data_IF_176787899175
#
_entry.id   IF_176787899175
#
_cell.length_a   1.000
_cell.length_b   1.000
_cell.length_c   1.000
_cell.angle_alpha   90.00
_cell.angle_beta   90.00
_cell.angle_gamma   90.00
#
_symmetry.space_group_name_H-M   'P 1'
#
loop_
_entity.id
_entity.type
_entity.pdbx_description
1 polymer ?
#
# COMPACT_ATOMS: atom_id res chain seq x y z
N UNK A 1 45.44 -11.62 -23.36
CA UNK A 1 43.95 -12.19 -23.05
C UNK A 1 43.86 -12.23 -21.45
N UNK A 2 42.45 -11.17 -20.95
CA UNK A 2 42.48 -11.13 -19.63
C UNK A 2 41.18 -11.95 -19.48
N UNK A 3 41.01 -12.73 -18.62
CA UNK A 3 40.04 -13.82 -18.37
C UNK A 3 38.59 -12.95 -17.81
N UNK A 4 37.69 -12.93 -18.28
CA UNK A 4 36.60 -12.89 -17.73
C UNK A 4 36.22 -13.08 -16.32
N UNK A 5 36.23 -12.97 -15.07
CA UNK A 5 35.90 -13.21 -14.05
C UNK A 5 34.48 -12.87 -13.96
N UNK A 6 33.91 -13.50 -14.23
CA UNK A 6 32.13 -14.07 -13.90
C UNK A 6 32.45 -13.67 -12.19
N UNK A 7 32.42 -13.17 -11.59
CA UNK A 7 32.19 -13.05 -10.31
C UNK A 7 30.31 -12.72 -10.14
N UNK A 8 29.90 -13.91 -9.50
CA UNK A 8 28.19 -14.12 -8.92
C UNK A 8 28.83 -13.54 -7.66
N UNK A 9 29.03 -12.43 -7.43
CA UNK A 9 28.46 -11.86 -6.28
C UNK A 9 27.54 -10.76 -6.54
N UNK A 10 26.39 -10.39 -6.24
CA UNK A 10 25.23 -9.61 -6.15
C UNK A 10 26.10 -8.45 -6.40
N UNK A 11 25.41 -7.89 -7.71
CA UNK A 11 26.35 -6.50 -8.37
C UNK A 11 25.71 -5.19 -7.66
N UNK A 12 26.31 -4.71 -6.44
CA UNK A 12 26.26 -3.13 -5.33
C UNK A 12 24.96 -2.28 -6.22
N UNK A 13 25.27 -2.47 -7.79
CA UNK A 13 24.67 -1.66 -8.51
C UNK A 13 22.79 -2.08 -8.04
N UNK A 14 22.88 -3.12 -8.43
CA UNK A 14 21.41 -4.10 -8.53
C UNK A 14 21.01 -4.15 -6.88
N UNK A 15 22.22 -4.30 -6.08
CA UNK A 15 21.73 -4.18 -4.21
C UNK A 15 21.20 -2.58 -4.06
N UNK A 16 21.46 -1.95 -4.63
CA UNK A 16 21.30 -0.41 -4.55
C UNK A 16 19.90 0.11 -5.01
N UNK A 17 19.76 -0.22 -6.53
CA UNK A 17 18.55 -0.06 -7.25
C UNK A 17 17.17 -0.93 -6.49
N UNK A 18 17.51 -1.94 -5.94
CA UNK A 18 16.50 -2.54 -4.83
C UNK A 18 16.36 -2.09 -3.72
N UNK A 19 17.07 -1.40 -2.87
CA UNK A 19 16.96 -0.67 -1.51
C UNK A 19 15.98 0.74 -2.23
N UNK A 20 16.61 1.49 -3.22
CA UNK A 20 15.93 2.78 -3.78
C UNK A 20 14.25 2.08 -4.25
N UNK A 21 14.37 1.17 -5.08
CA UNK A 21 13.00 0.63 -5.14
C UNK A 21 12.25 0.98 -3.85
N UNK A 22 12.55 -0.40 -3.59
CA UNK A 22 12.22 -0.95 -2.05
C UNK A 22 11.51 0.64 -1.39
N UNK A 23 12.36 1.77 -0.93
CA UNK A 23 12.76 2.85 -0.40
C UNK A 23 11.94 4.29 -0.83
N UNK A 24 10.86 4.01 -2.04
CA UNK A 24 10.19 4.65 -2.75
C UNK A 24 9.02 4.26 -2.73
N UNK A 25 8.60 3.01 -3.42
CA UNK A 25 7.32 1.83 -3.12
C UNK A 25 7.13 2.47 -1.40
N UNK A 26 8.14 2.25 -0.34
CA UNK A 26 7.40 2.48 1.04
C UNK A 26 7.01 4.15 1.15
N UNK A 27 7.66 4.49 0.17
CA UNK A 27 7.38 6.85 0.67
C UNK A 27 5.92 6.74 -0.31
N UNK A 28 5.63 6.21 -1.46
CA UNK A 28 4.78 6.04 -1.79
C UNK A 28 3.58 5.47 -1.04
N UNK A 29 3.63 4.55 -0.67
CA UNK A 29 2.30 3.88 0.15
C UNK A 29 2.01 4.92 1.63
N UNK A 30 3.05 5.15 1.92
CA UNK A 30 2.77 6.22 2.94
C UNK A 30 1.74 7.36 2.70
N UNK A 31 2.79 8.15 1.29
CA UNK A 31 1.76 9.28 0.98
C UNK A 31 0.47 9.40 0.49
N UNK A 32 0.67 8.25 0.14
CA UNK A 32 -0.75 7.08 -0.29
C UNK A 32 -2.36 7.26 0.84
N UNK A 33 -1.55 6.97 1.76
CA UNK A 33 -2.08 6.62 3.29
C UNK A 33 -2.71 7.96 4.16
N UNK A 34 -1.25 9.00 3.68
CA UNK A 34 -1.99 10.67 3.92
C UNK A 34 -2.93 11.02 3.23
N UNK A 35 -3.27 10.80 2.11
CA UNK A 35 -4.03 11.27 1.15
C UNK A 35 -5.69 10.90 1.66
N UNK A 36 -5.60 9.55 2.25
CA UNK A 36 -6.69 9.26 2.75
C UNK A 36 -7.29 10.03 3.95
N UNK A 37 -8.76 9.67 4.12
CA UNK A 37 -9.81 10.11 5.43
C UNK A 37 -8.94 9.17 6.65
N UNK A 38 -9.38 10.01 7.37
CA UNK A 38 -9.46 8.99 8.63
C UNK A 38 -9.99 7.81 8.91
N UNK A 39 -11.10 8.03 8.27
CA UNK A 39 -12.36 6.89 8.34
C UNK A 39 -11.71 5.99 7.70
N UNK A 40 -11.56 6.31 6.11
CA UNK A 40 -11.22 5.25 5.30
C UNK A 40 -9.83 4.46 5.78
N UNK A 41 -8.91 5.28 6.23
CA UNK A 41 -7.98 4.55 6.37
C UNK A 41 -8.15 3.51 7.64
N UNK A 42 -9.09 3.89 8.68
CA UNK A 42 -9.52 2.67 9.37
C UNK A 42 -10.62 1.52 8.69
N UNK A 43 -11.38 1.95 7.80
CA UNK A 43 -12.09 0.72 6.96
C UNK A 43 -11.24 0.16 6.62
N UNK A 44 -9.92 0.42 5.76
CA UNK A 44 -9.04 -0.35 4.73
C UNK A 44 -8.23 -1.17 5.73
N UNK A 45 -7.34 -0.42 7.00
CA UNK A 45 -6.85 -1.29 7.84
C UNK A 45 -7.55 -2.43 8.67
N UNK A 46 -8.78 -2.04 9.47
CA UNK A 46 -9.46 -3.29 9.60
C UNK A 46 -10.19 -4.08 8.63
N UNK A 47 -9.71 -3.93 7.62
CA UNK A 47 -10.31 -5.18 6.62
C UNK A 47 -9.04 -5.53 5.98
N UNK A 48 -7.94 -4.90 5.76
CA UNK A 48 -6.68 -5.87 4.82
C UNK A 48 -5.31 -5.89 6.10
N UNK A 49 -5.48 -4.95 6.48
CA UNK A 49 -4.25 -4.91 7.31
C UNK A 49 -4.40 -5.68 9.17
N UNK A 50 -5.79 -5.82 9.57
CA UNK A 50 -5.87 -6.55 10.65
C UNK A 50 -6.12 -8.10 10.22
N UNK A 51 -5.40 -8.82 11.43
CA UNK A 51 -5.36 -10.61 11.74
C UNK A 51 -6.83 -10.84 11.73
N UNK A 52 -7.82 -10.21 12.80
CA UNK A 52 -9.04 -10.53 12.03
C UNK A 52 -9.69 -9.21 11.40
N UNK A 53 -10.43 -9.67 10.35
CA UNK A 53 -10.67 -8.97 9.28
C UNK A 53 -12.45 -8.48 9.68
N UNK A 54 -12.78 -7.08 9.87
CA UNK A 54 -14.18 -6.63 10.18
C UNK A 54 -14.60 -6.74 8.98
N UNK A 55 -15.75 -7.52 9.11
CA UNK A 55 -16.86 -7.31 8.25
C UNK A 55 -17.61 -6.01 8.34
N UNK A 56 -18.11 -6.08 6.77
CA UNK A 56 -18.97 -4.36 6.68
C UNK A 56 -19.92 -4.16 7.29
N UNK A 57 -20.63 -4.43 8.35
CA UNK A 57 -21.49 -4.57 9.39
C UNK A 57 -21.16 -4.19 10.70
N UNK A 58 -20.25 -4.57 10.96
CA UNK A 58 -19.20 -4.47 12.23
C UNK A 58 -18.61 -3.06 12.32
N UNK A 59 -18.16 -2.85 10.86
CA UNK A 59 -17.72 -1.38 10.78
C UNK A 59 -18.87 -0.36 10.51
N UNK A 60 -19.92 -0.73 9.90
CA UNK A 60 -21.07 0.19 9.68
C UNK A 60 -21.46 0.23 10.94
N UNK A 61 -21.57 -0.73 11.90
CA UNK A 61 -22.24 -0.39 13.07
C UNK A 61 -21.24 0.41 13.95
N UNK A 62 -19.81 0.56 13.99
CA UNK A 62 -18.79 0.84 14.88
C UNK A 62 -19.03 2.71 14.12
N UNK A 63 -18.81 2.66 13.14
CA UNK A 63 -19.18 4.55 11.93
C UNK A 63 -20.30 4.79 12.31
N UNK A 64 -21.32 4.22 12.81
CA UNK A 64 -22.90 4.33 12.38
C UNK A 64 -23.11 4.79 11.07
N UNK A 65 -22.63 4.12 10.00
CA UNK A 65 -23.02 4.47 8.79
C UNK A 65 -23.89 3.17 8.42
N UNK A 66 -24.36 2.90 6.95
CA UNK A 66 -24.82 1.71 6.43
C UNK A 66 -23.24 0.65 5.96
N UNK A 67 -23.91 -0.14 5.86
CA UNK A 67 -22.64 -1.34 5.52
C UNK A 67 -22.37 -1.28 3.66
N UNK A 68 -23.18 -0.42 3.15
CA UNK A 68 -23.13 -0.01 1.04
C UNK A 68 -22.50 1.62 1.51
N UNK A 69 -22.27 1.92 2.56
CA UNK A 69 -21.63 3.47 2.92
C UNK A 69 -19.86 2.77 3.09
N UNK A 70 -20.12 2.03 4.15
CA UNK A 70 -18.71 1.44 4.47
C UNK A 70 -17.97 1.01 3.17
N UNK A 71 -18.60 0.25 2.24
CA UNK A 71 -18.21 -0.53 0.57
C UNK A 71 -17.68 0.87 0.01
N UNK A 72 -18.72 2.13 0.22
CA UNK A 72 -17.88 2.91 -0.57
C UNK A 72 -16.79 4.06 -0.23
N UNK A 73 -16.87 3.89 1.21
CA UNK A 73 -15.55 4.30 1.48
C UNK A 73 -14.39 3.58 1.57
N UNK A 74 -14.34 2.32 1.18
CA UNK A 74 -12.92 1.12 1.29
C UNK A 74 -12.43 1.50 -0.54
N UNK A 75 -13.94 1.32 -1.40
CA UNK A 75 -13.89 1.06 -2.84
C UNK A 75 -12.55 2.84 -3.11
N UNK A 76 -13.60 3.64 -3.08
CA UNK A 76 -12.73 5.12 -2.97
C UNK A 76 -11.32 4.98 -2.37
N UNK A 77 -11.28 4.72 -1.33
CA UNK A 77 -9.81 4.79 -0.51
C UNK A 77 -8.91 3.54 -1.34
N UNK A 78 -9.29 2.35 -1.66
CA UNK A 78 -8.11 1.54 -2.63
C UNK A 78 -8.41 2.26 -4.33
N UNK A 79 -9.38 3.07 -4.19
CA UNK A 79 -8.85 3.89 -5.93
C UNK A 79 -7.65 5.26 -5.91
N UNK A 80 -7.65 5.68 -4.32
CA UNK A 80 -7.14 6.63 -4.22
C UNK A 80 -5.11 6.37 -4.18
N UNK A 81 -5.20 5.13 -2.95
CA UNK A 81 -4.36 4.26 -2.76
C UNK A 81 -3.42 3.79 -4.34
N UNK A 82 -4.41 3.07 -5.41
CA UNK A 82 -3.88 2.45 -6.89
C UNK A 82 -3.57 3.60 -7.33
N UNK A 83 -4.17 4.69 -7.71
CA UNK A 83 -3.81 5.74 -8.42
C UNK A 83 -2.44 6.68 -8.08
N UNK A 84 -2.75 7.04 -6.59
CA UNK A 84 -1.07 7.16 -5.97
C UNK A 84 -0.15 6.37 -6.53
N UNK A 85 -0.43 5.10 -6.34
CA UNK A 85 1.52 3.99 -7.01
C UNK A 85 1.41 4.28 -8.51
N UNK A 86 0.32 4.09 -9.34
CA UNK A 86 -0.20 4.59 -10.73
C UNK A 86 0.78 5.85 -11.19
N UNK A 87 -0.01 6.68 -10.81
CA UNK A 87 0.65 8.34 -11.12
C UNK A 87 2.02 8.60 -11.15
N UNK A 88 3.21 8.05 -10.19
CA UNK A 88 4.15 8.00 -10.09
C UNK A 88 4.76 7.16 -10.72
N UNK A 89 4.56 6.35 -11.49
CA UNK A 89 5.08 4.96 -12.54
C UNK A 89 5.00 5.55 -13.56
#
# INVERSE_FOLDING_TARGET
PASYLYQQNDDPAVMLENAEWQGHEQKLLSKALDGLDERSLDIVSSRWLAEEKATLHQLAERHQVSAERIRQLEQNAMKKLRAAVVFEA
#
